data_IF_086996206830
#
_entry.id   IF_086996206830
#
_cell.length_a   1.000
_cell.length_b   1.000
_cell.length_c   1.000
_cell.angle_alpha   90.00
_cell.angle_beta   90.00
_cell.angle_gamma   90.00
#
_symmetry.space_group_name_H-M   'P 1'
#
loop_
_entity.id
_entity.type
_entity.pdbx_description
1 polymer ?
#
# COMPACT_ATOMS: atom_id res chain seq x y z
N UNK A 1 33.84 -7.49 14.32
CA UNK A 1 33.25 -6.88 14.70
C UNK A 1 31.67 -6.94 13.82
N UNK A 2 30.68 -7.24 14.39
CA UNK A 2 29.72 -7.59 13.42
C UNK A 2 28.96 -6.01 13.12
N UNK A 3 28.88 -5.62 12.06
CA UNK A 3 28.43 -4.12 11.74
C UNK A 3 26.95 -4.63 11.67
N UNK A 4 26.45 -4.81 12.79
CA UNK A 4 24.55 -4.71 12.61
C UNK A 4 24.23 -3.28 11.70
N UNK A 5 23.81 -3.62 11.06
CA UNK A 5 23.12 -2.55 10.30
C UNK A 5 21.71 -2.29 10.70
N UNK A 6 21.79 -1.35 11.69
CA UNK A 6 20.07 -1.09 11.83
C UNK A 6 19.37 -0.54 10.96
N UNK A 7 18.83 -0.88 10.49
CA UNK A 7 18.15 -0.09 9.10
C UNK A 7 17.00 0.12 10.18
N UNK A 8 17.08 1.92 10.21
CA UNK A 8 16.57 2.50 10.37
C UNK A 8 14.82 2.90 9.64
N UNK A 9 14.04 1.94 10.78
CA UNK A 9 12.30 2.35 9.94
C UNK A 9 11.65 3.29 10.11
N UNK A 10 11.25 3.78 9.06
CA UNK A 10 10.44 5.37 9.07
C UNK A 10 9.00 5.23 8.30
N UNK A 11 8.28 6.20 9.63
CA UNK A 11 6.66 5.46 8.71
C UNK A 11 5.96 6.39 8.12
N UNK A 12 5.99 6.22 7.03
CA UNK A 12 5.18 6.37 5.67
C UNK A 12 3.54 6.33 6.07
N UNK A 13 3.24 7.22 4.82
CA UNK A 13 1.80 7.40 4.48
C UNK A 13 1.73 6.80 3.28
N UNK A 14 0.50 5.79 2.80
CA UNK A 14 0.89 6.01 1.24
C UNK A 14 -0.95 5.98 1.13
N UNK A 15 -1.31 6.38 0.20
CA UNK A 15 -2.78 5.71 -0.31
C UNK A 15 -2.63 4.86 -1.00
N UNK A 16 -3.79 3.81 -1.21
CA UNK A 16 -3.94 2.87 -2.36
C UNK A 16 -5.07 3.40 -2.95
N UNK A 17 -5.01 3.53 -4.39
CA UNK A 17 -6.11 3.77 -5.05
C UNK A 17 -7.01 2.12 -5.43
N UNK A 18 -8.75 2.16 -5.39
CA UNK A 18 -9.09 1.05 -5.99
C UNK A 18 -9.98 1.66 -6.68
N UNK A 19 -9.55 0.53 -8.04
CA UNK A 19 -10.30 0.83 -9.43
C UNK A 19 -11.14 -0.25 -10.27
N UNK A 20 -12.58 -0.15 -10.36
CA UNK A 20 -12.68 -1.01 -11.21
C UNK A 20 -13.64 -0.88 -12.68
N UNK A 21 -13.25 -1.61 -13.54
CA UNK A 21 -13.06 -1.18 -15.27
C UNK A 21 -12.33 0.00 -15.92
N UNK A 22 -11.28 0.51 -14.55
CA UNK A 22 -10.32 1.38 -14.99
C UNK A 22 -10.93 2.96 -14.56
N UNK A 23 -12.23 2.63 -13.75
CA UNK A 23 -12.40 3.98 -12.80
C UNK A 23 -12.18 3.73 -11.34
N UNK A 24 -11.16 4.95 -10.66
CA UNK A 24 -11.12 4.86 -9.56
C UNK A 24 -12.77 5.07 -8.38
N UNK A 25 -12.79 4.56 -7.83
CA UNK A 25 -14.15 4.16 -6.93
C UNK A 25 -13.85 4.44 -5.41
N UNK A 26 -12.52 4.04 -4.90
CA UNK A 26 -12.08 4.41 -3.58
C UNK A 26 -10.84 4.90 -3.32
N UNK A 27 -10.66 5.41 -2.43
CA UNK A 27 -9.07 5.67 -1.73
C UNK A 27 -8.75 5.30 -0.21
N UNK A 28 -7.79 4.28 0.46
CA UNK A 28 -7.68 4.26 1.46
C UNK A 28 -6.04 4.71 1.89
N UNK A 29 -5.75 5.27 2.96
CA UNK A 29 -4.68 5.42 3.12
C UNK A 29 -4.16 4.41 4.33
N UNK A 30 -3.02 4.19 4.41
CA UNK A 30 -2.10 3.30 4.89
C UNK A 30 -1.03 3.88 5.74
N UNK A 31 -0.48 3.98 7.20
CA UNK A 31 0.34 4.13 7.58
C UNK A 31 1.32 2.59 7.79
N UNK A 32 2.15 2.61 7.18
CA UNK A 32 3.41 1.70 7.23
C UNK A 32 4.68 1.91 7.64
N UNK A 33 5.57 1.04 8.77
CA UNK A 33 6.86 1.29 8.60
C UNK A 33 7.65 0.46 8.17
N UNK A 34 8.45 1.13 7.20
CA UNK A 34 9.78 0.79 5.94
C UNK A 34 10.53 1.38 5.98
N UNK A 35 11.65 0.79 5.38
CA UNK A 35 13.49 1.25 5.60
C UNK A 35 13.17 2.02 4.49
N UNK A 36 12.52 1.98 3.77
CA UNK A 36 12.14 3.22 2.26
C UNK A 36 11.18 3.52 1.84
N UNK A 37 10.95 4.09 0.87
CA UNK A 37 9.58 4.55 0.44
C UNK A 37 8.89 3.10 -1.03
N UNK A 38 9.84 2.49 -1.39
CA UNK A 38 9.54 1.52 -1.98
C UNK A 38 8.79 0.22 -1.48
N UNK A 39 9.62 -0.12 -0.32
CA UNK A 39 9.04 -1.16 0.48
C UNK A 39 7.52 -0.34 1.30
N UNK A 40 7.63 0.84 1.58
CA UNK A 40 6.15 1.08 2.55
C UNK A 40 5.02 1.03 1.08
N UNK A 41 5.09 1.18 -0.42
CA UNK A 41 4.56 1.09 -1.19
C UNK A 41 3.97 -0.64 -1.49
N UNK A 42 5.03 -1.49 -0.94
CA UNK A 42 4.43 -2.92 -1.41
C UNK A 42 4.10 -3.28 0.10
N UNK A 43 4.19 -3.08 1.23
CA UNK A 43 3.74 -3.33 2.13
C UNK A 43 2.27 -2.43 2.36
N UNK A 44 1.87 -1.30 1.84
CA UNK A 44 0.30 -0.81 1.78
C UNK A 44 -0.15 -1.70 0.57
N UNK A 45 0.33 -2.28 -0.10
CA UNK A 45 -0.32 -3.02 -1.25
C UNK A 45 -0.54 -4.36 -0.59
N UNK A 46 0.23 -4.83 -0.48
CA UNK A 46 -0.18 -5.85 0.67
C UNK A 46 -1.44 -6.05 1.52
N UNK A 47 -0.90 -4.59 2.62
CA UNK A 47 -2.37 -4.75 3.29
C UNK A 47 -3.68 -4.30 2.57
N UNK A 48 -4.17 -4.04 1.70
CA UNK A 48 -4.84 -3.47 0.66
C UNK A 48 -5.64 -4.56 0.50
N UNK A 49 -5.22 -5.64 0.71
CA UNK A 49 -6.18 -7.04 0.18
C UNK A 49 -6.94 -7.54 1.56
N UNK A 50 -6.60 -6.77 2.66
CA UNK A 50 -8.10 -6.82 3.45
C UNK A 50 -8.41 -5.39 3.82
N UNK A 51 -8.58 -5.23 2.67
CA UNK A 51 -9.00 -3.71 2.85
C UNK A 51 -11.30 -3.98 2.50
N UNK A 52 -11.92 -3.09 3.02
CA UNK A 52 -13.55 -3.50 3.05
C UNK A 52 -13.27 -3.37 1.46
N UNK A 53 -12.81 -2.66 0.78
CA UNK A 53 -12.55 -1.96 -0.65
C UNK A 53 -11.91 -3.50 -2.02
N UNK A 54 -11.31 -4.54 -1.14
CA UNK A 54 -11.16 -5.74 -2.02
C UNK A 54 -12.05 -6.63 -1.63
N UNK A 55 -12.77 -6.80 -2.72
CA UNK A 55 -14.28 -7.32 -2.67
C UNK A 55 -14.33 -7.85 -4.23
N UNK A 56 -14.04 -9.18 -3.89
CA UNK A 56 -14.43 -10.33 -4.99
C UNK A 56 -15.54 -10.26 -5.76
N UNK A 57 -16.81 -9.33 -5.79
CA UNK A 57 -17.98 -9.04 -6.47
C UNK A 57 -17.72 -7.84 -7.30
N UNK A 58 -16.57 -6.96 -7.46
CA UNK A 58 -16.50 -6.11 -7.95
C UNK A 58 -15.68 -6.14 -9.47
N UNK A 59 -16.20 -6.27 -10.21
CA UNK A 59 -15.69 -6.60 -11.45
C UNK A 59 -13.98 -5.77 -12.23
N UNK A 60 -13.03 -6.40 -12.45
CA UNK A 60 -12.05 -5.93 -12.80
C UNK A 60 -11.37 -5.02 -12.07
N UNK A 61 -11.46 -5.80 -10.57
CA UNK A 61 -10.71 -5.02 -9.70
C UNK A 61 -9.47 -4.57 -9.59
N UNK A 62 -9.09 -3.17 -9.67
CA UNK A 62 -7.34 -2.85 -9.43
C UNK A 62 -7.10 -2.19 -8.37
N UNK A 63 -5.87 -1.80 -8.27
CA UNK A 63 -5.22 -0.85 -6.90
C UNK A 63 -4.01 -0.88 -7.16
N UNK A 64 -3.35 0.42 -6.75
CA UNK A 64 -2.27 1.09 -6.87
C UNK A 64 -2.35 2.09 -5.89
N UNK A 65 -0.97 1.84 -4.76
CA UNK A 65 0.08 3.13 -4.37
C UNK A 65 0.18 4.23 -5.43
N UNK A 66 -0.16 5.38 -4.36
CA UNK A 66 -0.40 6.84 -5.07
C UNK A 66 0.51 7.24 -4.27
N UNK A 67 1.78 7.69 -5.05
CA UNK A 67 2.62 8.84 -3.90
C UNK A 67 1.94 10.11 -4.19
N UNK A 68 2.18 10.68 -2.94
CA UNK A 68 1.61 11.90 -2.84
C UNK A 68 2.77 13.07 -3.26
#
# INVERSE_FOLDING_TARGET
MNASSHIAFQRFTIDVEFSSGGEPYATQTYEVEAADWFLAEREALEMSVNSPYDNARIPDLTRRAIAR
#
